data_IF_002152715752
#
_entry.id   IF_002152715752
#
_cell.length_a   1.000
_cell.length_b   1.000
_cell.length_c   1.000
_cell.angle_alpha   90.00
_cell.angle_beta   90.00
_cell.angle_gamma   90.00
#
_symmetry.space_group_name_H-M   'P 1'
#
loop_
_entity.id
_entity.type
_entity.pdbx_description
1 polymer ?
#
# COMPACT_ATOMS: atom_id res chain seq x y z
N UNK A 1 47.40 1.41 -8.52
CA UNK A 1 46.55 1.02 -9.48
C UNK A 1 45.59 -0.42 -9.02
N UNK A 2 44.95 -0.26 -8.05
CA UNK A 2 44.31 -1.54 -6.96
C UNK A 2 42.88 -1.37 -7.68
N UNK A 3 42.14 -1.77 -8.28
CA UNK A 3 40.52 -1.96 -8.14
C UNK A 3 39.76 -2.10 -6.81
N UNK A 4 39.83 -1.52 -6.16
CA UNK A 4 38.62 -2.05 -5.12
C UNK A 4 37.33 -1.34 -5.40
N UNK A 5 36.78 -2.34 -6.53
CA UNK A 5 35.24 -2.28 -7.11
C UNK A 5 34.17 -2.72 -5.46
N UNK A 6 34.40 -1.85 -5.12
CA UNK A 6 33.81 -1.79 -3.78
C UNK A 6 32.21 -2.06 -4.44
N UNK A 7 31.94 -3.60 -3.99
CA UNK A 7 30.36 -3.81 -4.49
C UNK A 7 29.21 -3.41 -4.18
N UNK A 8 28.88 -2.56 -5.20
CA UNK A 8 27.44 -1.96 -5.01
C UNK A 8 26.69 -3.11 -4.44
N UNK A 9 26.42 -3.11 -3.16
CA UNK A 9 25.37 -4.36 -2.76
C UNK A 9 24.17 -4.29 -3.12
N UNK A 10 23.83 -5.34 -4.10
CA UNK A 10 22.76 -5.22 -4.86
C UNK A 10 21.56 -5.81 -4.36
N UNK A 11 21.16 -4.99 -2.97
CA UNK A 11 20.30 -5.54 -1.70
C UNK A 11 19.13 -4.59 -2.92
N UNK A 12 18.22 -5.96 -2.79
CA UNK A 12 16.88 -5.34 -3.09
C UNK A 12 16.22 -4.32 -3.06
N UNK A 13 16.71 -3.02 -2.82
CA UNK A 13 15.68 -1.77 -2.06
C UNK A 13 14.26 -1.84 -2.52
N UNK A 14 13.57 -1.81 -2.17
CA UNK A 14 11.88 -1.37 -2.15
C UNK A 14 11.83 -0.53 -3.18
N UNK A 15 10.53 -0.37 -3.81
CA UNK A 15 10.27 0.91 -4.54
C UNK A 15 10.12 2.42 -4.17
N UNK A 16 10.22 2.32 -2.81
CA UNK A 16 10.24 3.71 -1.90
C UNK A 16 9.31 4.29 -2.27
N UNK A 17 8.80 5.57 -1.31
CA UNK A 17 8.07 6.37 -1.08
C UNK A 17 7.11 7.42 -2.21
N UNK A 18 8.63 7.78 -2.61
CA UNK A 18 8.38 8.34 -4.18
C UNK A 18 7.69 7.45 -5.25
N UNK A 19 7.79 6.19 -5.03
CA UNK A 19 6.76 5.69 -6.27
C UNK A 19 5.43 4.92 -5.70
N UNK A 20 5.25 5.07 -4.39
CA UNK A 20 3.61 5.19 -4.18
C UNK A 20 2.65 6.11 -4.92
N UNK A 21 1.57 5.40 -5.21
CA UNK A 21 0.50 6.31 -5.76
C UNK A 21 0.09 7.22 -4.80
N UNK A 22 -0.39 8.37 -5.55
CA UNK A 22 -0.80 9.89 -5.14
C UNK A 22 -1.78 10.47 -3.68
N UNK A 23 -2.69 9.30 -3.73
CA UNK A 23 -3.95 9.17 -3.10
C UNK A 23 -3.08 8.56 -1.64
N UNK A 24 -2.56 7.45 -1.77
CA UNK A 24 -2.24 6.57 -1.04
C UNK A 24 -0.76 7.52 -0.25
N UNK A 25 0.22 8.34 -0.68
CA UNK A 25 1.26 8.75 -0.52
C UNK A 25 0.83 10.06 0.15
N UNK A 26 -0.22 10.57 -0.13
CA UNK A 26 -0.30 11.95 0.33
C UNK A 26 -2.06 11.93 1.56
N UNK A 27 -2.01 10.20 1.67
CA UNK A 27 -3.22 10.39 2.43
C UNK A 27 -3.15 10.76 4.13
N UNK A 28 -4.03 11.47 4.49
CA UNK A 28 -4.07 12.14 5.97
C UNK A 28 -4.24 11.14 7.25
N UNK A 29 -4.70 10.01 7.19
CA UNK A 29 -4.79 8.32 7.74
C UNK A 29 -3.34 7.86 7.85
N UNK A 30 -3.40 6.84 6.66
CA UNK A 30 -1.66 6.11 6.83
C UNK A 30 -0.71 7.39 7.39
N UNK A 31 0.06 6.84 8.12
CA UNK A 31 1.36 8.23 8.67
C UNK A 31 2.74 7.12 8.07
N UNK A 32 3.71 8.03 8.48
CA UNK A 32 4.97 7.46 7.78
C UNK A 32 5.72 6.27 7.90
N UNK A 33 5.65 5.48 9.26
CA UNK A 33 4.94 4.35 9.01
C UNK A 33 4.79 3.45 8.01
N UNK A 34 3.42 3.40 8.22
CA UNK A 34 2.88 2.64 7.18
C UNK A 34 3.10 3.19 5.59
N UNK A 35 3.49 4.25 5.01
CA UNK A 35 4.20 4.45 3.95
C UNK A 35 5.35 4.02 3.75
N UNK A 36 6.22 3.94 5.01
CA UNK A 36 7.40 2.94 4.95
C UNK A 36 7.01 1.62 4.79
N UNK A 37 6.07 0.32 5.48
CA UNK A 37 6.06 -0.46 5.45
C UNK A 37 5.22 -0.62 3.62
N UNK A 38 4.53 0.12 3.25
CA UNK A 38 4.03 -0.38 1.69
C UNK A 38 4.85 0.17 0.77
N UNK A 39 5.48 0.95 1.15
CA UNK A 39 7.39 1.19 0.24
C UNK A 39 8.45 -0.14 0.32
N UNK A 40 8.25 -0.97 0.72
CA UNK A 40 9.19 -1.56 1.24
C UNK A 40 8.60 -3.28 0.15
N UNK A 41 7.77 -2.66 -0.62
CA UNK A 41 7.65 -3.92 -1.67
C UNK A 41 8.74 -4.18 -2.73
N UNK A 42 9.06 -4.99 -2.92
CA UNK A 42 9.50 -5.11 -4.71
C UNK A 42 9.02 -4.29 -5.94
N UNK A 43 8.17 -4.11 -6.00
CA UNK A 43 7.20 -3.78 -6.64
C UNK A 43 6.13 -3.50 -6.53
N UNK A 44 5.07 -2.23 -7.02
CA UNK A 44 4.07 -2.10 -6.81
C UNK A 44 2.88 -3.73 -7.02
N UNK A 45 1.87 -4.21 -6.03
CA UNK A 45 1.41 -5.04 -6.53
C UNK A 45 0.27 -4.64 -7.90
N UNK A 46 -0.57 -5.62 -8.07
CA UNK A 46 -1.60 -5.23 -8.95
C UNK A 46 -2.46 -5.94 -7.97
N UNK A 47 -3.86 -5.61 -8.35
CA UNK A 47 -5.44 -6.26 -8.05
C UNK A 47 -5.30 -7.60 -8.38
N UNK A 48 -5.57 -8.08 -7.15
CA UNK A 48 -5.72 -10.05 -7.47
C UNK A 48 -7.39 -9.86 -6.77
N UNK A 49 -8.00 -10.64 -8.40
CA UNK A 49 -9.42 -10.52 -8.52
C UNK A 49 -9.80 -11.70 -7.53
N UNK A 50 -8.94 -12.76 -6.80
CA UNK A 50 -9.07 -13.74 -6.47
C UNK A 50 -8.87 -13.72 -4.63
N UNK A 51 -8.55 -12.17 -4.47
CA UNK A 51 -8.71 -11.33 -2.90
C UNK A 51 -10.35 -11.33 -2.67
N UNK A 52 -10.45 -12.49 -1.72
CA UNK A 52 -11.78 -11.75 -1.22
C UNK A 52 -11.76 -11.55 0.16
N UNK A 53 -12.20 -10.48 0.51
CA UNK A 53 -12.14 -10.17 2.31
C UNK A 53 -13.39 -9.01 2.01
N UNK A 54 -14.21 -9.63 3.44
CA UNK A 54 -15.95 -8.96 3.32
C UNK A 54 -15.95 -7.76 4.06
N UNK A 55 -14.97 -7.15 4.88
CA UNK A 55 -14.65 -5.59 5.47
C UNK A 55 -14.31 -4.82 3.99
N UNK A 56 -13.96 -4.93 3.20
CA UNK A 56 -13.97 -4.52 1.95
C UNK A 56 -14.74 -4.42 1.05
N UNK A 57 -15.69 -5.76 0.86
CA UNK A 57 -17.05 -5.26 -0.34
C UNK A 57 -18.17 -4.56 1.09
N UNK A 58 -17.95 -4.47 1.75
CA UNK A 58 -18.74 -3.65 2.78
C UNK A 58 -18.79 -2.33 2.49
N UNK A 59 -17.47 -1.84 2.81
CA UNK A 59 -16.94 -0.68 2.34
C UNK A 59 -17.69 -0.46 1.15
N UNK A 60 -17.08 -1.28 -0.04
CA UNK A 60 -17.39 -0.62 -1.03
C UNK A 60 -18.88 -0.83 -1.34
N UNK A 61 -19.82 -1.68 -0.50
CA UNK A 61 -21.40 -1.82 -0.70
C UNK A 61 -21.94 -0.09 -0.24
N UNK A 62 -21.24 -0.18 1.27
CA UNK A 62 -21.91 1.03 1.73
C UNK A 62 -21.18 2.51 1.34
N UNK A 63 -20.41 2.72 1.05
CA UNK A 63 -19.64 3.91 0.43
C UNK A 63 -19.99 4.02 -0.80
N UNK A 64 -20.44 3.17 -1.77
CA UNK A 64 -20.67 3.29 -3.45
C UNK A 64 -20.81 4.65 -4.17
N UNK A 65 -21.85 5.58 -2.84
CA UNK A 65 -22.36 6.51 -4.01
C UNK A 65 -21.53 7.94 -3.53
N UNK A 66 -20.61 8.03 -1.98
CA UNK A 66 -19.58 8.62 -1.78
C UNK A 66 -18.38 8.28 -1.68
N UNK A 67 -17.54 8.45 -2.77
CA UNK A 67 -15.97 7.92 -3.26
C UNK A 67 -14.89 8.16 -1.90
N UNK A 68 -15.45 10.42 -1.75
CA UNK A 68 -14.00 10.62 -0.44
C UNK A 68 -14.55 9.89 1.01
N UNK A 69 -15.85 9.91 0.82
CA UNK A 69 -15.93 8.77 2.34
C UNK A 69 -15.47 7.03 2.10
N UNK A 70 -15.83 7.09 0.80
CA UNK A 70 -15.15 5.05 0.56
C UNK A 70 -13.40 5.32 0.80
N UNK A 71 -12.98 6.62 -0.12
CA UNK A 71 -11.70 6.11 0.19
C UNK A 71 -11.32 6.16 1.70
N UNK A 72 -11.54 7.10 2.21
CA UNK A 72 -10.95 7.79 3.99
C UNK A 72 -11.44 6.03 4.74
N UNK A 73 -12.38 5.42 4.26
CA UNK A 73 -12.77 3.97 4.99
C UNK A 73 -11.51 2.83 4.61
N UNK A 74 -11.67 2.85 3.08
CA UNK A 74 -10.40 2.02 2.97
C UNK A 74 -8.92 2.43 3.32
N UNK A 75 -8.79 3.42 2.93
CA UNK A 75 -7.37 4.13 4.23
C UNK A 75 -7.16 3.54 5.84
N UNK A 76 -8.31 4.10 6.15
CA UNK A 76 -8.93 3.38 7.73
C UNK A 76 -8.24 1.58 7.96
N UNK A 77 -9.18 0.66 7.15
CA UNK A 77 -8.97 -0.63 7.03
C UNK A 77 -7.84 -1.20 6.58
N UNK A 78 -7.07 -0.60 5.75
CA UNK A 78 -5.85 -0.91 5.32
C UNK A 78 -4.54 0.08 5.97
N UNK A 79 -4.99 0.57 7.07
CA UNK A 79 -4.29 0.91 8.58
C UNK A 79 -4.16 -0.16 9.37
N UNK A 80 -5.70 -0.57 9.66
CA UNK A 80 -5.53 -2.05 10.29
C UNK A 80 -4.71 -2.84 9.84
N UNK A 81 -4.75 -3.09 8.79
CA UNK A 81 -4.16 -4.16 8.12
C UNK A 81 -2.34 -4.06 8.39
N UNK A 82 -2.17 -3.06 8.02
CA UNK A 82 -0.57 -2.67 8.09
C UNK A 82 -0.01 -2.85 9.61
N UNK A 83 -0.86 -2.65 10.53
CA UNK A 83 -1.11 -2.38 12.04
C UNK A 83 -0.64 -4.00 12.74
N UNK A 84 -1.46 -5.34 11.65
CA UNK A 84 -1.57 -6.73 12.14
C UNK A 84 -0.34 -6.96 11.08
N UNK A 85 0.24 -6.53 9.91
CA UNK A 85 1.62 -6.93 9.45
C UNK A 85 0.96 -7.28 8.02
N UNK A 86 -0.29 -7.02 7.75
CA UNK A 86 -0.62 -7.66 6.78
C UNK A 86 -0.70 -6.61 5.38
N UNK A 87 0.93 -6.57 4.93
CA UNK A 87 1.07 -5.69 3.97
C UNK A 87 0.30 -6.08 2.65
N UNK A 88 0.36 -7.22 2.41
CA UNK A 88 -0.46 -7.45 1.12
C UNK A 88 -1.72 -7.30 0.88
N UNK A 89 -2.63 -7.44 2.06
CA UNK A 89 -4.24 -7.35 2.13
C UNK A 89 -4.27 -5.84 2.22
N UNK A 90 -3.62 -4.90 2.70
CA UNK A 90 -2.99 -3.69 2.55
C UNK A 90 -3.33 -3.11 1.81
N UNK A 91 -2.09 -3.60 0.66
CA UNK A 91 -2.45 -3.47 -0.99
C UNK A 91 -3.60 -3.22 -1.60
N UNK A 92 -4.37 -5.09 -1.42
CA UNK A 92 -5.43 -5.12 -1.66
C UNK A 92 -6.59 -4.05 -1.68
N UNK A 93 -6.87 -3.62 -0.30
CA UNK A 93 -7.62 -2.67 -0.06
C UNK A 93 -7.48 -1.37 -1.18
N UNK A 94 -6.07 -0.81 -0.55
CA UNK A 94 -5.63 0.62 -1.11
C UNK A 94 -6.12 0.64 -2.87
N UNK A 95 -5.24 -0.18 -3.16
CA UNK A 95 -5.78 -0.13 -4.67
C UNK A 95 -7.47 -0.39 -5.64
N UNK A 96 -8.25 -1.19 -4.69
CA UNK A 96 -9.88 -0.83 -4.77
C UNK A 96 -10.12 0.22 -5.21
N UNK A 97 -9.71 1.28 -5.29
CA UNK A 97 -10.39 3.06 -5.81
C UNK A 97 -9.34 3.03 -7.27
N UNK A 98 -9.00 2.51 -7.88
CA UNK A 98 -8.16 2.59 -9.62
C UNK A 98 -8.25 1.34 -10.56
#
# INVERSE_FOLDING_TARGET
MDDINAAASSGKQGVGIAALPADIRNSGILLMDDLNLLASVQELPFVDAAFDDDTLKHIIQYYSINPAEMEKELHYYAKELLDEGKINEAWQVLLALN
#
